data_IF_900999217117
#
_entry.id   IF_900999217117
#
_cell.length_a   1.000
_cell.length_b   1.000
_cell.length_c   1.000
_cell.angle_alpha   90.00
_cell.angle_beta   90.00
_cell.angle_gamma   90.00
#
_symmetry.space_group_name_H-M   'P 1'
#
loop_
_entity.id
_entity.type
_entity.pdbx_description
1 polymer ?
#
# COMPACT_ATOMS: atom_id res chain seq x y z
N UNK A 1 -4.22 20.01 18.84
CA UNK A 1 -3.52 19.08 19.32
C UNK A 1 -1.87 19.74 18.79
N UNK A 2 -0.98 19.73 20.17
CA UNK A 2 0.19 20.61 19.60
C UNK A 2 0.94 19.15 18.27
N UNK A 3 1.39 20.31 17.31
CA UNK A 3 1.86 18.83 16.74
C UNK A 3 3.59 19.29 16.89
N UNK A 4 3.90 18.91 17.97
CA UNK A 4 5.76 18.87 18.13
C UNK A 4 6.15 17.48 17.62
N UNK A 5 6.97 18.47 16.41
CA UNK A 5 7.72 17.66 15.71
C UNK A 5 9.26 17.82 16.03
N UNK A 6 9.98 16.38 16.17
CA UNK A 6 11.08 16.24 16.99
C UNK A 6 12.08 15.96 15.69
N UNK A 7 13.36 15.88 15.72
CA UNK A 7 14.46 15.15 15.18
C UNK A 7 15.75 14.69 15.85
N UNK A 8 15.88 13.61 16.35
CA UNK A 8 16.82 13.37 17.33
C UNK A 8 18.28 12.75 16.65
N UNK A 9 19.49 13.59 16.34
CA UNK A 9 19.98 13.13 15.52
C UNK A 9 21.56 12.64 16.72
N UNK A 10 22.42 12.04 16.04
CA UNK A 10 23.81 11.58 16.82
C UNK A 10 24.24 10.16 16.25
N UNK A 11 25.85 10.32 17.03
CA UNK A 11 26.50 8.93 16.35
C UNK A 11 26.19 7.55 16.62
N UNK A 12 26.46 6.35 15.82
CA UNK A 12 25.69 5.02 16.10
C UNK A 12 26.19 4.82 17.81
N UNK A 13 25.35 4.51 18.70
CA UNK A 13 25.69 4.03 20.04
C UNK A 13 25.01 5.37 21.02
N UNK A 14 25.20 6.47 20.58
CA UNK A 14 24.70 7.86 21.84
C UNK A 14 23.26 7.47 22.25
N UNK A 15 22.70 6.48 22.18
CA UNK A 15 21.14 6.20 22.62
C UNK A 15 19.94 6.80 22.14
N UNK A 16 19.81 7.11 21.17
CA UNK A 16 18.62 7.53 20.22
C UNK A 16 17.53 6.24 20.20
N UNK A 17 18.03 4.98 20.36
CA UNK A 17 16.59 4.24 20.23
C UNK A 17 16.59 3.87 21.92
N UNK A 18 17.19 4.21 22.97
CA UNK A 18 16.97 3.98 23.80
C UNK A 18 16.61 5.28 24.40
N UNK A 19 16.66 6.76 23.95
CA UNK A 19 15.49 7.43 23.94
C UNK A 19 14.01 7.37 23.16
N UNK A 20 14.11 7.25 22.40
CA UNK A 20 12.99 6.53 21.43
C UNK A 20 11.54 5.76 22.28
N UNK A 21 12.72 4.86 22.80
CA UNK A 21 11.58 4.06 23.78
C UNK A 21 11.61 4.39 24.65
N UNK A 22 11.89 5.45 25.59
CA UNK A 22 11.64 5.96 27.05
C UNK A 22 10.62 7.02 26.59
N UNK A 23 10.59 7.98 25.43
CA UNK A 23 9.60 8.48 24.75
C UNK A 23 8.34 7.51 24.52
N UNK A 24 8.22 6.76 23.68
CA UNK A 24 7.31 5.60 24.22
C UNK A 24 6.40 4.92 25.26
N UNK A 25 7.28 5.00 26.31
CA UNK A 25 6.74 4.61 27.17
C UNK A 25 6.19 5.40 28.20
N UNK A 26 6.67 6.69 27.83
CA UNK A 26 5.77 7.92 28.43
C UNK A 26 4.45 7.67 28.03
N UNK A 27 4.58 7.69 26.69
CA UNK A 27 2.91 7.84 26.05
C UNK A 27 2.23 6.72 26.07
N UNK A 28 2.54 5.49 26.37
CA UNK A 28 2.15 4.06 27.27
C UNK A 28 1.38 4.87 28.71
N UNK A 29 2.31 5.13 29.54
CA UNK A 29 1.99 5.35 30.37
C UNK A 29 0.67 6.49 30.33
N UNK A 30 0.73 7.19 29.34
CA UNK A 30 -0.30 8.23 29.26
C UNK A 30 -1.67 7.89 28.68
N UNK A 31 -1.99 6.70 28.40
CA UNK A 31 -2.94 5.80 27.45
C UNK A 31 -2.97 6.57 26.24
N UNK A 32 -1.80 6.91 25.16
CA UNK A 32 -1.94 7.45 24.04
C UNK A 32 -1.13 5.85 22.90
N UNK A 33 -2.09 5.86 21.69
CA UNK A 33 -1.36 4.97 20.68
C UNK A 33 -0.45 5.72 20.27
N UNK A 34 0.53 4.73 19.73
CA UNK A 34 1.85 5.62 18.90
C UNK A 34 1.60 4.75 17.66
N UNK A 35 2.32 4.77 16.86
CA UNK A 35 3.12 4.09 15.19
C UNK A 35 4.20 4.22 15.26
N UNK A 36 4.86 3.49 14.80
CA UNK A 36 6.54 3.14 15.03
C UNK A 36 6.79 2.62 13.54
N UNK A 37 7.98 2.99 12.94
CA UNK A 37 8.22 2.29 11.99
C UNK A 37 10.02 2.29 12.25
N UNK A 38 10.04 0.85 12.69
CA UNK A 38 11.01 0.04 13.58
C UNK A 38 12.12 -0.99 12.43
N UNK A 39 13.12 -0.26 11.30
CA UNK A 39 13.83 -0.97 10.32
C UNK A 39 14.35 -2.34 10.74
N UNK A 40 15.12 -2.03 12.14
CA UNK A 40 15.80 -3.10 12.81
C UNK A 40 15.29 -3.87 13.99
N UNK A 41 13.74 -3.91 13.83
CA UNK A 41 12.58 -4.37 15.22
C UNK A 41 13.81 -4.16 16.51
N UNK A 42 13.98 -3.43 16.69
CA UNK A 42 14.84 -3.23 18.42
C UNK A 42 13.95 -2.84 18.87
N UNK A 43 13.25 -1.48 18.55
CA UNK A 43 12.00 -0.70 19.43
C UNK A 43 10.99 -1.97 20.11
N UNK A 44 10.43 -2.57 19.03
CA UNK A 44 9.62 -3.73 19.05
C UNK A 44 10.04 -5.04 20.11
N UNK A 45 11.19 -5.46 20.06
CA UNK A 45 11.91 -6.15 20.50
C UNK A 45 11.94 -5.69 22.08
N UNK A 46 12.74 -4.33 22.42
CA UNK A 46 12.72 -3.78 23.61
C UNK A 46 11.49 -4.07 24.74
N UNK A 47 10.32 -3.55 24.31
CA UNK A 47 9.42 -3.37 24.47
C UNK A 47 8.52 -4.54 24.95
N UNK A 48 8.57 -5.65 23.96
CA UNK A 48 7.94 -6.65 24.30
C UNK A 48 8.58 -7.93 25.34
N UNK A 49 10.09 -7.90 24.97
CA UNK A 49 11.04 -8.68 26.10
C UNK A 49 10.85 -8.08 27.63
N UNK A 50 10.53 -6.64 27.43
CA UNK A 50 9.87 -5.98 28.94
C UNK A 50 8.83 -5.96 30.06
N UNK A 51 7.53 -6.66 28.78
CA UNK A 51 6.47 -6.57 28.81
C UNK A 51 5.86 -5.47 29.04
N UNK A 52 6.11 -4.72 28.30
CA UNK A 52 5.17 -3.47 28.72
C UNK A 52 3.84 -3.34 28.05
N UNK A 53 3.71 -4.01 26.85
CA UNK A 53 2.82 -4.25 26.27
C UNK A 53 1.14 -4.95 26.59
N UNK A 54 2.07 -5.67 27.84
CA UNK A 54 1.21 -6.42 28.86
C UNK A 54 0.67 -5.35 30.12
N UNK A 55 1.68 -4.95 30.54
CA UNK A 55 2.06 -4.17 31.71
C UNK A 55 0.96 -2.75 31.61
N UNK A 56 0.99 -2.27 30.30
CA UNK A 56 0.18 -0.90 29.98
C UNK A 56 -1.16 -1.23 29.44
N UNK A 57 -1.46 -2.27 29.09
CA UNK A 57 -2.68 -2.85 28.56
C UNK A 57 -2.61 -2.83 27.20
N UNK A 58 -1.75 -2.56 26.35
CA UNK A 58 -1.53 -2.36 24.72
C UNK A 58 -1.71 -3.43 24.09
N UNK A 59 -2.64 -3.71 22.89
CA UNK A 59 -2.41 -3.93 21.60
C UNK A 59 -1.60 -3.81 21.07
N UNK A 60 -0.60 -5.05 20.37
CA UNK A 60 0.35 -4.44 19.12
C UNK A 60 -0.56 -5.20 17.70
N UNK A 61 -0.08 -4.29 16.88
CA UNK A 61 -0.06 -4.61 15.20
C UNK A 61 1.28 -5.04 14.89
N UNK A 62 1.92 -5.75 14.34
CA UNK A 62 2.79 -5.62 13.49
C UNK A 62 2.52 -6.20 12.53
N UNK A 63 3.37 -5.14 11.23
CA UNK A 63 2.57 -5.11 10.16
C UNK A 63 4.62 -5.40 9.37
N UNK A 64 4.81 -6.70 9.10
CA UNK A 64 6.03 -7.38 9.26
C UNK A 64 6.40 -8.17 7.59
N UNK A 65 5.99 -8.20 6.79
CA UNK A 65 6.04 -9.65 5.73
C UNK A 65 7.17 -10.21 6.28
N UNK A 66 8.36 -10.60 7.10
CA UNK A 66 9.10 -10.90 7.02
C UNK A 66 8.97 -11.97 8.65
N UNK A 67 7.95 -11.28 9.39
CA UNK A 67 7.73 -12.02 10.55
C UNK A 67 6.72 -13.09 10.75
N UNK A 68 6.99 -14.21 11.18
CA UNK A 68 6.36 -15.17 11.35
C UNK A 68 4.47 -15.08 11.97
N UNK A 69 4.63 -14.04 12.70
CA UNK A 69 3.75 -13.38 13.52
C UNK A 69 3.04 -12.25 13.16
N UNK A 70 3.07 -11.84 11.99
CA UNK A 70 2.73 -10.03 11.33
C UNK A 70 1.39 -10.33 11.17
N UNK A 71 0.93 -8.96 11.48
CA UNK A 71 -0.72 -9.51 11.15
C UNK A 71 -0.95 -9.02 9.42
N UNK A 72 -2.01 -9.29 8.74
CA UNK A 72 -2.70 -8.98 7.95
C UNK A 72 -3.01 -7.70 7.50
N UNK A 73 -2.91 -7.21 6.62
CA UNK A 73 -3.19 -5.06 6.47
C UNK A 73 -3.74 -5.42 4.89
N UNK A 74 -5.00 -5.18 4.77
CA UNK A 74 -5.84 -4.69 3.46
C UNK A 74 -5.89 -3.30 3.28
N UNK A 75 -4.97 -2.57 2.54
CA UNK A 75 -4.86 -1.33 2.52
C UNK A 75 -6.37 -0.32 2.16
N UNK A 76 -6.74 -1.31 1.35
CA UNK A 76 -7.90 -0.58 1.03
C UNK A 76 -9.35 -1.00 1.60
N UNK A 77 -8.96 -1.55 2.94
CA UNK A 77 -10.03 -1.57 3.34
C UNK A 77 -10.51 -0.10 4.03
N UNK A 78 -9.04 0.34 4.64
CA UNK A 78 -9.05 1.72 4.76
C UNK A 78 -9.36 2.85 4.50
N UNK A 79 -9.59 2.90 2.89
CA UNK A 79 -9.58 3.76 2.11
C UNK A 79 -10.97 4.40 2.41
N UNK A 80 -11.26 5.56 2.79
CA UNK A 80 -12.63 6.43 2.95
C UNK A 80 -13.40 7.33 1.46
N UNK A 81 -12.19 7.51 0.04
CA UNK A 81 -12.52 8.38 -0.27
C UNK A 81 -12.00 8.44 -1.41
N UNK A 82 -12.12 9.21 -2.92
CA UNK A 82 -11.58 8.92 -3.85
C UNK A 82 -9.73 9.61 -4.21
N UNK A 83 -9.88 10.61 -3.06
CA UNK A 83 -8.34 11.23 -3.24
C UNK A 83 -7.57 10.18 -2.15
N UNK A 84 -7.95 9.60 -1.07
CA UNK A 84 -7.02 8.64 0.01
C UNK A 84 -7.18 7.45 -0.89
N UNK A 85 -7.64 7.07 -2.19
CA UNK A 85 -7.05 5.86 -3.36
C UNK A 85 -6.04 6.56 -4.34
N UNK A 86 -6.57 7.97 -4.73
CA UNK A 86 -5.51 8.22 -5.88
C UNK A 86 -4.03 8.62 -4.81
N UNK A 87 -3.97 9.01 -3.51
CA UNK A 87 -2.69 8.71 -2.81
C UNK A 87 -2.11 7.72 -2.99
N UNK A 88 -2.95 6.95 -2.33
CA UNK A 88 -2.25 5.24 -2.43
C UNK A 88 -1.68 4.77 -3.82
N UNK A 89 -2.68 4.90 -4.86
CA UNK A 89 -2.05 4.51 -6.12
C UNK A 89 -1.05 5.08 -6.89
N UNK A 90 -0.97 6.58 -6.36
CA UNK A 90 0.29 7.53 -6.51
C UNK A 90 1.56 6.92 -6.04
N UNK A 91 1.91 6.21 -4.63
CA UNK A 91 2.34 5.53 -4.38
C UNK A 91 3.20 3.97 -4.71
N UNK A 92 1.76 3.16 -5.28
CA UNK A 92 1.82 2.03 -5.59
C UNK A 92 2.43 2.25 -7.36
N UNK A 93 2.19 3.08 -8.16
CA UNK A 93 2.63 3.23 -9.64
C UNK A 93 2.78 4.85 -9.19
N UNK A 94 4.11 4.48 -8.85
CA UNK A 94 4.69 6.61 -8.90
C UNK A 94 4.85 7.39 -10.10
N UNK A 95 4.52 9.10 -10.33
CA UNK A 95 4.33 9.71 -11.70
C UNK A 95 5.48 9.59 -12.33
N UNK A 96 5.22 8.97 -13.46
CA UNK A 96 6.57 9.24 -14.42
C UNK A 96 6.86 10.56 -14.95
N UNK A 97 8.06 10.18 -15.76
CA UNK A 97 8.62 11.82 -16.78
C UNK A 97 8.47 11.72 -17.75
N UNK A 98 8.24 13.16 -18.64
CA UNK A 98 7.91 13.26 -20.04
C UNK A 98 6.99 11.90 -20.51
N UNK A 99 7.48 11.10 -21.54
CA UNK A 99 5.97 10.72 -22.13
C UNK A 99 5.97 9.20 -20.84
N UNK A 100 6.85 9.01 -20.08
CA UNK A 100 6.20 7.91 -19.10
C UNK A 100 5.01 8.37 -18.04
N UNK A 101 4.94 9.70 -18.04
CA UNK A 101 3.68 10.63 -17.11
C UNK A 101 2.74 9.72 -17.61
N UNK A 102 2.29 9.99 -19.20
CA UNK A 102 0.86 9.47 -19.85
C UNK A 102 0.70 7.75 -19.13
N UNK A 103 2.13 6.85 -19.39
CA UNK A 103 1.79 5.63 -19.29
C UNK A 103 1.24 5.16 -17.36
N UNK A 104 2.11 6.05 -16.50
CA UNK A 104 1.62 6.10 -14.96
C UNK A 104 0.44 6.51 -15.06
N UNK A 105 -0.46 7.75 -15.55
CA UNK A 105 -1.41 7.92 -15.31
C UNK A 105 -2.61 6.61 -15.64
N UNK A 106 -2.43 6.55 -16.81
CA UNK A 106 -3.14 5.41 -17.67
C UNK A 106 -3.06 3.87 -16.78
N UNK A 107 -2.07 3.88 -16.19
CA UNK A 107 -1.73 2.83 -15.33
C UNK A 107 -2.99 2.54 -14.25
N UNK A 108 -2.52 4.27 -13.53
CA UNK A 108 -3.21 4.20 -12.08
C UNK A 108 -5.06 4.28 -12.40
N UNK A 109 -5.75 4.77 -13.32
CA UNK A 109 -6.37 5.12 -13.50
C UNK A 109 -7.22 2.97 -13.98
N UNK A 110 -6.49 2.50 -14.95
CA UNK A 110 -6.82 1.30 -14.85
C UNK A 110 -6.99 -0.11 -13.81
N UNK A 111 -5.82 0.61 -12.70
CA UNK A 111 -6.14 -0.02 -11.25
C UNK A 111 -6.79 0.04 -10.70
N UNK A 112 -7.12 1.92 -10.23
CA UNK A 112 -8.34 2.27 -9.73
C UNK A 112 -9.68 1.27 -10.47
N UNK A 113 -9.88 1.64 -12.02
CA UNK A 113 -11.20 0.83 -12.06
C UNK A 113 -11.33 -0.96 -12.15
N UNK A 114 -9.63 -1.96 -11.69
CA UNK A 114 -9.76 -2.24 -11.67
C UNK A 114 -10.39 -2.97 -9.89
N UNK A 115 -9.62 -1.88 -9.26
CA UNK A 115 -9.50 -2.52 -7.55
C UNK A 115 -11.42 -1.87 -7.37
N UNK A 116 -11.94 -0.93 -7.79
CA UNK A 116 -13.44 -0.63 -8.43
C UNK A 116 -14.35 -1.57 -8.66
N UNK A 117 -14.30 -2.21 -9.68
CA UNK A 117 -14.99 -3.54 -10.19
C UNK A 117 -14.47 -4.26 -9.11
N UNK A 118 -13.74 -4.81 -8.13
CA UNK A 118 -13.67 -6.11 -7.22
C UNK A 118 -14.41 -5.73 -5.69
N UNK A 119 -14.41 -3.83 -5.72
CA UNK A 119 -15.29 -3.95 -4.40
C UNK A 119 -14.60 -4.29 -3.15
N UNK A 120 -15.63 -5.05 -2.23
CA UNK A 120 -15.07 -5.33 -1.13
C UNK A 120 -14.34 -6.41 -1.11
N UNK A 121 -14.10 -7.35 -2.54
CA UNK A 121 -12.75 -7.65 -2.69
C UNK A 121 -11.95 -7.26 -2.99
N UNK A 122 -11.43 -5.93 -3.32
CA UNK A 122 -10.43 -4.96 -3.08
C UNK A 122 -9.19 -5.40 -2.48
N UNK A 123 -7.98 -6.05 -3.19
CA UNK A 123 -6.70 -6.12 -2.32
C UNK A 123 -5.87 -6.07 -3.44
N UNK A 124 -4.42 -5.66 -2.68
CA UNK A 124 -3.50 -6.26 -4.07
C UNK A 124 -3.12 -7.16 -4.43
N UNK A 125 -3.40 -8.28 -4.04
CA UNK A 125 -3.36 -9.89 -4.51
C UNK A 125 -4.51 -10.05 -6.05
N UNK A 126 -5.42 -9.25 -4.98
CA UNK A 126 -6.66 -9.53 -6.05
C UNK A 126 -7.00 -8.83 -7.23
N UNK A 127 -6.16 -7.54 -7.14
CA UNK A 127 -6.10 -6.96 -8.47
C UNK A 127 -5.08 -7.39 -9.10
N UNK A 128 -3.76 -7.70 -8.72
CA UNK A 128 -2.89 -8.21 -9.45
C UNK A 128 -3.32 -9.76 -10.02
N UNK A 129 -3.87 -10.95 -9.50
CA UNK A 129 -4.74 -11.89 -10.01
C UNK A 129 -5.28 -11.64 -10.83
N UNK A 130 -6.05 -10.62 -11.20
CA UNK A 130 -7.25 -10.09 -11.81
C UNK A 130 -6.72 -9.85 -13.40
N UNK A 131 -5.72 -8.82 -13.01
CA UNK A 131 -4.83 -8.47 -13.99
C UNK A 131 -4.33 -9.65 -15.01
N UNK A 132 -3.90 -10.35 -14.13
CA UNK A 132 -2.63 -11.52 -14.64
C UNK A 132 -3.92 -12.51 -15.72
N UNK A 133 -5.11 -12.82 -14.95
CA UNK A 133 -5.90 -13.79 -15.54
C UNK A 133 -6.48 -13.20 -16.96
N UNK A 134 -6.39 -12.25 -17.11
CA UNK A 134 -6.82 -11.31 -18.12
C UNK A 134 -6.27 -11.31 -19.47
N UNK A 135 -4.79 -11.30 -19.36
CA UNK A 135 -3.65 -11.66 -19.95
C UNK A 135 -2.72 -10.60 -20.70
N UNK A 136 -3.90 -9.72 -21.37
CA UNK A 136 -4.05 -8.82 -22.54
C UNK A 136 -4.72 -7.53 -21.91
N UNK A 137 -4.29 -6.20 -21.76
CA UNK A 137 -5.43 -4.99 -21.43
C UNK A 137 -6.03 -4.76 -22.36
N UNK A 138 -6.27 -5.34 -23.90
CA UNK A 138 -7.84 -5.52 -24.53
C UNK A 138 -8.80 -6.15 -23.77
N UNK A 139 -8.37 -7.48 -23.24
CA UNK A 139 -9.42 -8.35 -22.49
C UNK A 139 -9.50 -7.65 -21.33
N UNK A 140 -8.96 -7.29 -20.89
CA UNK A 140 -9.05 -6.77 -19.18
C UNK A 140 -9.82 -5.49 -18.83
N UNK A 141 -9.64 -4.53 -20.09
CA UNK A 141 -10.54 -3.30 -20.30
C UNK A 141 -12.05 -4.11 -20.79
N UNK A 142 -12.36 -5.12 -21.41
CA UNK A 142 -13.44 -5.66 -21.76
C UNK A 142 -14.05 -5.75 -20.68
N UNK A 143 -13.48 -6.52 -19.50
CA UNK A 143 -13.54 -7.11 -18.19
C UNK A 143 -14.14 -6.46 -17.53
N UNK A 144 -13.23 -5.19 -17.21
CA UNK A 144 -13.98 -4.00 -16.37
C UNK A 144 -15.28 -3.45 -16.85
N UNK A 145 -15.34 -2.74 -18.99
CA UNK A 145 -16.44 -2.62 -19.35
C UNK A 145 -17.91 -3.28 -19.04
N UNK A 146 -17.71 -4.42 -18.24
CA UNK A 146 -18.55 -5.23 -18.29
C UNK A 146 -19.41 -5.17 -16.41
N UNK A 147 -18.39 -4.38 -15.93
CA UNK A 147 -18.48 -3.65 -14.22
C UNK A 147 -20.29 -3.48 -14.81
N UNK A 148 -20.69 -3.71 -13.30
CA UNK A 148 -22.07 -2.72 -13.18
C UNK A 148 -22.04 -1.34 -12.48
N UNK A 149 -20.98 -1.27 -12.41
CA UNK A 149 -20.64 0.70 -11.69
C UNK A 149 -20.28 1.54 -12.68
N UNK A 150 -20.76 2.43 -13.13
CA UNK A 150 -21.19 3.29 -14.18
C UNK A 150 -20.06 3.76 -14.38
N UNK A 151 -19.03 4.36 -13.10
CA UNK A 151 -17.91 5.35 -13.33
C UNK A 151 -16.98 3.97 -13.61
N UNK A 152 -16.53 3.12 -13.42
CA UNK A 152 -15.97 2.08 -14.00
C UNK A 152 -15.48 1.55 -15.15
N UNK A 153 -17.19 1.47 -15.62
CA UNK A 153 -17.44 1.54 -17.28
C UNK A 153 -16.93 2.93 -17.95
N UNK A 154 -16.94 3.62 -17.33
CA UNK A 154 -16.67 4.99 -18.35
C UNK A 154 -15.25 5.12 -18.30
N UNK A 155 -14.38 4.61 -17.07
CA UNK A 155 -12.91 4.66 -17.06
C UNK A 155 -12.59 4.25 -18.04
N UNK A 156 -13.08 2.68 -18.19
CA UNK A 156 -12.70 1.52 -19.23
C UNK A 156 -13.18 1.81 -20.67
N UNK A 157 -13.98 2.65 -21.31
CA UNK A 157 -14.41 3.00 -22.56
C UNK A 157 -13.32 4.13 -23.14
N UNK A 158 -13.00 5.11 -21.88
CA UNK A 158 -12.12 5.93 -22.26
C UNK A 158 -10.31 5.22 -22.22
N UNK A 159 -10.34 4.41 -21.41
CA UNK A 159 -9.17 3.53 -22.27
C UNK A 159 -9.26 3.24 -23.18
N UNK A 160 -10.28 2.78 -23.72
CA UNK A 160 -10.80 2.00 -24.77
C UNK A 160 -10.69 2.73 -26.61
N UNK A 161 -10.45 4.28 -26.17
CA UNK A 161 -10.82 4.63 -26.87
C UNK A 161 -9.30 5.42 -27.54
N UNK A 162 -8.82 5.71 -26.28
CA UNK A 162 -7.15 5.80 -26.01
C UNK A 162 -5.95 4.04 -26.67
N UNK A 163 -6.96 3.24 -26.39
CA UNK A 163 -6.08 2.15 -27.21
C UNK A 163 -6.12 1.31 -28.41
N UNK A 164 -6.06 2.13 -29.41
CA UNK A 164 -5.60 2.02 -30.83
C UNK A 164 -3.87 2.17 -30.92
N UNK A 165 -3.62 2.32 -29.76
CA UNK A 165 -1.88 2.13 -29.96
C UNK A 165 -1.65 0.44 -28.88
N UNK A 166 -1.24 0.29 -29.78
CA UNK A 166 -0.56 -1.19 -28.91
C UNK A 166 0.29 -0.98 -27.86
N UNK A 167 1.45 0.31 -28.55
CA UNK A 167 2.37 0.17 -27.58
C UNK A 167 1.88 0.99 -26.65
N UNK A 168 1.20 2.18 -26.56
CA UNK A 168 0.65 2.80 -25.46
C UNK A 168 -0.06 1.15 -24.06
N UNK A 169 -1.12 0.58 -24.71
CA UNK A 169 -1.11 -0.99 -23.85
C UNK A 169 -0.11 -1.45 -23.32
N UNK A 170 0.78 -1.79 -24.62
CA UNK A 170 1.80 -2.37 -24.01
C UNK A 170 2.84 -1.66 -22.59
N UNK A 171 2.81 -0.73 -23.02
CA UNK A 171 3.44 0.81 -21.77
C UNK A 171 2.65 0.40 -20.16
N UNK A 172 1.46 0.42 -20.71
CA UNK A 172 -0.12 0.72 -19.23
C UNK A 172 0.32 -1.04 -18.46
N UNK A 173 0.70 -2.00 -19.13
CA UNK A 173 1.37 -3.86 -18.61
C UNK A 173 2.39 -3.38 -17.93
N UNK A 174 3.38 -3.13 -18.56
CA UNK A 174 4.45 -2.85 -18.51
C UNK A 174 4.68 -2.03 -16.91
N UNK A 175 3.84 -1.17 -16.93
CA UNK A 175 4.16 0.04 -15.43
C UNK A 175 3.28 -0.74 -14.69
N UNK A 176 1.93 -1.45 -14.68
CA UNK A 176 1.31 -2.21 -13.54
C UNK A 176 2.24 -3.36 -13.13
N UNK A 177 2.97 -4.62 -14.15
CA UNK A 177 3.74 -5.25 -14.16
C UNK A 177 4.72 -5.03 -12.70
N UNK A 178 5.78 -3.96 -12.79
CA UNK A 178 6.28 -2.91 -12.87
C UNK A 178 5.89 -2.98 -10.66
N UNK A 179 4.78 -2.60 -10.85
CA UNK A 179 3.86 -1.84 -9.48
C UNK A 179 3.43 -2.88 -9.26
N UNK A 180 3.74 -4.48 -9.40
CA UNK A 180 3.14 -5.60 -8.57
C UNK A 180 4.92 -6.21 -8.06
N UNK A 181 6.06 -5.87 -8.98
CA UNK A 181 7.34 -6.74 -8.31
C UNK A 181 7.27 -7.19 -7.12
N UNK A 182 7.36 -6.19 -6.28
CA UNK A 182 7.59 -6.29 -4.61
C UNK A 182 6.39 -7.84 -4.10
N UNK A 183 5.42 -8.08 -4.70
CA UNK A 183 4.68 -8.93 -4.19
C UNK A 183 4.99 -10.62 -4.48
N UNK A 184 6.15 -10.45 -5.70
CA UNK A 184 6.79 -11.73 -5.72
C UNK A 184 7.06 -12.72 -4.71
N UNK A 185 7.34 -11.81 -3.61
CA UNK A 185 7.82 -12.78 -2.37
C UNK A 185 6.14 -12.74 -1.61
N UNK A 186 6.08 -14.01 -1.59
CA UNK A 186 4.92 -14.56 -1.06
C UNK A 186 4.27 -14.56 0.75
N UNK A 187 5.44 -14.31 1.60
CA UNK A 187 5.31 -13.29 2.23
C UNK A 187 5.10 -11.97 2.81
N UNK A 188 5.02 -10.89 1.57
CA UNK A 188 4.20 -9.95 1.21
C UNK A 188 3.18 -10.30 1.00
N UNK A 189 3.11 -10.73 -0.31
CA UNK A 189 1.78 -10.96 -0.42
C UNK A 189 0.60 -11.77 0.17
N UNK A 190 0.76 -12.60 1.39
CA UNK A 190 0.04 -12.94 2.55
C UNK A 190 -0.14 -11.63 3.35
N UNK A 191 1.20 -10.82 3.57
CA UNK A 191 0.86 -9.82 4.50
C UNK A 191 -0.05 -8.46 4.10
N UNK A 192 -0.19 -8.73 2.85
CA UNK A 192 -1.27 -7.65 2.52
C UNK A 192 -2.58 -7.60 1.60
N UNK A 193 -2.73 -8.96 1.88
CA UNK A 193 -4.15 -9.69 1.38
C UNK A 193 -5.03 -9.79 2.72
#
# INVERSE_FOLDING_TARGET
>A
ADEDRAVVVGVPGAGKTTFLVAQIVDWMQSGRSFVATDIKPEIWSILKENGLFEQFGYDEYIINPTCANAHRFNLFSEIEDDADLNEVLAVIIPPGEGDGAVFADNARRLLKAVLAHLGERASLPAARDYIKEAGKVSELLELVAASRKEGVQRIALELKKTASNERLLASIMTAMGRAFEFMDDDRINAAIS
#
